data_IF_061976435638
#
_entry.id   IF_061976435638
#
_cell.length_a   1.000
_cell.length_b   1.000
_cell.length_c   1.000
_cell.angle_alpha   90.00
_cell.angle_beta   90.00
_cell.angle_gamma   90.00
#
_symmetry.space_group_name_H-M   'P 1'
#
loop_
_entity.id
_entity.type
_entity.pdbx_description
1 polymer ?
#
# COMPACT_ATOMS: atom_id res chain seq x y z
N UNK A 1 12.64 -20.38 -4.42
CA UNK A 1 12.57 -20.51 -2.88
C UNK A 1 12.56 -18.77 -2.85
N UNK A 2 11.17 -18.56 -2.44
CA UNK A 2 10.94 -17.38 -1.81
C UNK A 2 11.77 -16.75 -0.81
N UNK A 3 12.31 -15.48 -1.02
CA UNK A 3 13.41 -14.94 0.00
C UNK A 3 12.53 -14.40 1.36
N UNK A 4 11.17 -14.50 0.88
CA UNK A 4 10.32 -13.82 1.92
C UNK A 4 10.09 -15.12 3.37
N UNK A 5 10.26 -16.22 2.80
CA UNK A 5 9.65 -17.28 3.76
C UNK A 5 10.67 -17.63 4.87
N UNK A 6 12.27 -17.28 4.88
CA UNK A 6 12.99 -16.88 5.75
C UNK A 6 13.19 -15.91 6.50
N UNK A 7 11.92 -14.75 6.38
CA UNK A 7 11.99 -13.37 7.31
C UNK A 7 11.64 -13.68 8.12
N UNK A 8 12.07 -12.94 8.82
CA UNK A 8 11.60 -12.76 10.24
C UNK A 8 10.29 -11.60 10.30
N UNK A 9 9.19 -11.23 10.93
CA UNK A 9 8.29 -9.93 10.72
C UNK A 9 9.35 -8.64 10.91
N UNK A 10 10.56 -8.89 11.61
CA UNK A 10 11.19 -7.57 11.77
C UNK A 10 12.04 -7.63 10.38
N UNK A 11 12.34 -8.30 9.83
CA UNK A 11 12.97 -8.28 8.59
C UNK A 11 12.24 -7.81 7.51
N UNK A 12 10.98 -8.13 7.69
CA UNK A 12 10.05 -7.75 6.55
C UNK A 12 9.84 -6.23 6.65
N UNK A 13 9.57 -5.63 7.58
CA UNK A 13 8.85 -4.71 7.91
C UNK A 13 10.54 -3.31 7.82
N UNK A 14 11.44 -3.99 8.02
CA UNK A 14 12.94 -3.47 7.73
C UNK A 14 12.78 -3.34 6.16
N UNK A 15 12.49 -4.38 5.08
CA UNK A 15 12.74 -4.62 3.56
C UNK A 15 11.51 -3.65 2.82
N UNK A 16 10.72 -2.87 4.11
CA UNK A 16 9.43 -2.37 3.05
C UNK A 16 9.04 -1.68 4.17
N UNK A 17 9.65 -0.66 4.66
CA UNK A 17 9.81 0.60 5.58
C UNK A 17 8.58 1.60 5.18
N UNK A 18 8.48 2.26 3.83
CA UNK A 18 6.97 2.43 3.73
C UNK A 18 5.79 2.09 3.42
N UNK A 19 5.65 0.97 2.98
CA UNK A 19 4.67 0.35 3.57
C UNK A 19 3.98 -0.31 4.73
N UNK A 20 5.16 0.10 5.57
CA UNK A 20 4.71 -0.49 7.28
C UNK A 20 4.24 1.06 7.78
N UNK A 21 4.96 2.04 7.10
CA UNK A 21 4.40 3.80 7.25
C UNK A 21 2.78 3.74 6.77
N UNK A 22 2.22 3.27 5.61
CA UNK A 22 1.33 3.29 5.50
C UNK A 22 0.18 2.53 6.03
N UNK A 23 0.43 1.72 7.12
CA UNK A 23 -0.67 0.71 8.09
C UNK A 23 -0.27 1.90 9.18
N UNK A 24 0.37 2.16 9.50
CA UNK A 24 0.83 2.72 10.89
C UNK A 24 0.33 4.34 11.02
N UNK A 25 -0.32 4.65 9.94
CA UNK A 25 -0.89 5.58 9.99
C UNK A 25 -2.33 5.59 8.91
N UNK A 26 -2.35 5.64 8.04
CA UNK A 26 -3.74 5.77 6.81
C UNK A 26 -4.82 4.50 6.58
N UNK A 27 -4.19 3.28 6.81
CA UNK A 27 -4.92 2.17 6.79
C UNK A 27 -4.93 1.53 7.97
N UNK A 28 -4.44 2.19 9.31
CA UNK A 28 -3.95 1.51 10.51
C UNK A 28 -5.53 2.53 11.20
N UNK A 29 -5.62 3.91 11.03
CA UNK A 29 -6.66 4.83 11.43
C UNK A 29 -8.36 3.78 11.39
N UNK A 30 -8.95 3.88 12.43
CA UNK A 30 -10.34 3.61 12.34
C UNK A 30 -11.24 4.48 10.91
N UNK A 31 -11.90 3.96 9.76
CA UNK A 31 -12.27 4.75 8.79
C UNK A 31 -14.03 5.29 9.59
N UNK A 32 -14.52 4.30 10.35
CA UNK A 32 -15.22 5.80 11.39
C UNK A 32 -14.58 7.38 11.81
N UNK A 33 -13.34 7.73 11.67
CA UNK A 33 -12.91 8.27 11.33
C UNK A 33 -13.13 9.72 10.54
N UNK A 34 -13.24 8.86 8.92
CA UNK A 34 -12.98 9.50 8.11
C UNK A 34 -14.44 9.35 6.99
N UNK A 35 -15.41 8.34 7.42
CA UNK A 35 -16.32 8.19 6.89
C UNK A 35 -16.20 7.89 5.14
N UNK A 36 -14.67 7.51 5.02
CA UNK A 36 -14.76 6.75 3.47
C UNK A 36 -14.05 5.34 3.21
N UNK A 37 -14.43 4.97 1.72
CA UNK A 37 -13.77 3.96 1.41
C UNK A 37 -12.62 3.41 1.30
N UNK A 38 -12.02 2.19 1.49
CA UNK A 38 -10.65 2.00 1.26
C UNK A 38 -10.26 2.63 0.22
N UNK A 39 -10.86 2.53 -0.75
CA UNK A 39 -10.72 3.09 -2.20
C UNK A 39 -10.54 4.63 -2.36
N UNK A 40 -11.80 5.27 -1.62
CA UNK A 40 -11.23 7.05 -1.23
C UNK A 40 -9.91 6.89 -0.55
N UNK A 41 -9.72 6.60 0.55
CA UNK A 41 -8.29 6.66 1.34
C UNK A 41 -7.07 5.85 0.62
N UNK A 42 -7.02 5.85 -0.58
CA UNK A 42 -5.91 4.71 -1.26
C UNK A 42 -5.93 5.81 -2.34
N UNK A 43 -6.89 6.68 -2.63
CA UNK A 43 -6.48 8.11 -3.91
C UNK A 43 -5.92 9.25 -3.34
N UNK A 44 -6.28 9.41 -1.81
CA UNK A 44 -6.14 10.71 -1.04
C UNK A 44 -4.74 10.56 -0.40
N UNK A 45 -4.46 9.29 0.07
CA UNK A 45 -3.07 8.73 0.59
C UNK A 45 -2.09 9.24 0.17
N UNK A 46 -1.74 9.70 -1.17
CA UNK A 46 -0.16 9.75 -1.78
C UNK A 46 -0.24 11.77 -1.60
N UNK A 47 -1.43 12.39 -1.51
CA UNK A 47 -1.68 13.80 -1.31
C UNK A 47 -0.79 14.49 0.08
N UNK A 48 -1.19 13.71 0.54
CA UNK A 48 -0.69 13.63 2.12
C UNK A 48 0.84 13.44 2.53
N UNK A 49 1.53 12.97 1.75
CA UNK A 49 3.00 12.87 1.57
C UNK A 49 3.66 13.69 0.76
N UNK A 50 5.17 13.37 0.96
CA UNK A 50 6.10 14.09 -0.18
C UNK A 50 6.32 13.38 -1.32
N UNK A 51 7.09 14.45 -2.11
CA UNK A 51 7.24 13.57 -3.39
C UNK A 51 9.08 12.32 -2.95
N UNK A 52 10.06 12.49 -2.07
CA UNK A 52 10.72 11.45 -1.63
C UNK A 52 9.70 10.08 -1.21
N UNK A 53 8.70 10.57 -0.12
CA UNK A 53 8.05 8.91 0.27
C UNK A 53 7.11 8.41 -0.70
N UNK A 54 6.52 9.45 -1.57
CA UNK A 54 5.70 8.76 -3.08
C UNK A 54 6.80 8.18 -3.74
N UNK A 55 7.71 8.68 -4.00
CA UNK A 55 8.66 7.86 -5.27
C UNK A 55 9.11 6.77 -4.57
N UNK A 56 9.84 6.76 -3.48
CA UNK A 56 10.27 5.27 -2.29
C UNK A 56 9.00 4.16 -2.25
N UNK A 57 7.93 4.56 -1.77
CA UNK A 57 6.78 3.88 -1.72
C UNK A 57 6.56 3.01 -3.05
N UNK A 58 6.66 3.68 -4.22
CA UNK A 58 6.38 3.44 -5.56
C UNK A 58 7.36 2.25 -5.93
N UNK A 59 8.86 2.41 -5.20
CA UNK A 59 9.57 1.45 -5.68
C UNK A 59 10.02 0.27 -4.64
N UNK A 60 9.04 0.50 -3.58
CA UNK A 60 8.79 -0.76 -2.78
C UNK A 60 7.76 -1.50 -2.84
N UNK A 61 6.33 -0.88 -3.53
CA UNK A 61 5.12 -1.48 -4.19
C UNK A 61 5.52 -2.58 -5.33
N UNK A 62 6.31 -1.72 -6.35
CA UNK A 62 6.61 -2.49 -7.42
C UNK A 62 7.83 -3.99 -7.63
N UNK A 63 8.52 -3.70 -5.98
CA UNK A 63 8.98 -5.01 -5.83
C UNK A 63 8.82 -5.84 -5.24
N UNK A 64 7.85 -5.57 -4.79
CA UNK A 64 6.53 -6.21 -3.35
C UNK A 64 6.00 -6.91 -3.96
N UNK A 65 5.37 -6.39 -5.25
CA UNK A 65 3.68 -6.98 -6.16
C UNK A 65 5.12 -8.19 -7.43
N UNK A 66 6.20 -8.15 -7.47
CA UNK A 66 6.72 -9.23 -8.03
C UNK A 66 6.83 -10.70 -7.13
N UNK A 67 6.67 -10.90 -5.94
CA UNK A 67 6.67 -11.69 -5.23
C UNK A 67 5.09 -12.90 -5.64
N UNK A 68 5.20 -14.11 -4.83
CA UNK A 68 4.21 -14.54 -5.28
C UNK A 68 2.71 -14.39 -3.86
N UNK A 69 1.85 -14.48 -4.34
CA UNK A 69 0.22 -14.19 -3.48
C UNK A 69 0.47 -14.91 -2.22
N UNK A 70 0.96 -16.00 -2.34
CA UNK A 70 1.51 -16.42 -0.64
C UNK A 70 2.62 -15.42 0.26
N UNK A 71 3.21 -15.05 -0.80
CA UNK A 71 4.54 -14.18 0.24
C UNK A 71 3.97 -12.82 0.40
N UNK A 72 2.63 -12.48 -0.62
CA UNK A 72 1.98 -10.84 -0.33
C UNK A 72 0.92 -10.73 0.56
N UNK A 73 0.01 -12.66 0.60
CA UNK A 73 -0.30 -12.83 1.98
C UNK A 73 0.21 -12.33 3.58
N UNK A 74 1.19 -13.35 3.31
CA UNK A 74 2.08 -13.41 4.29
C UNK A 74 2.85 -11.90 4.91
N UNK A 75 3.36 -11.20 4.21
CA UNK A 75 3.82 -9.84 4.17
C UNK A 75 2.51 -8.73 4.62
N UNK A 76 1.52 -8.76 3.74
CA UNK A 76 0.10 -8.25 4.60
C UNK A 76 -0.40 -8.19 5.32
N UNK A 77 -0.03 -9.30 6.10
CA UNK A 77 -0.40 -9.58 7.67
C UNK A 77 0.48 -9.39 8.58
N UNK A 78 1.60 -9.08 8.10
CA UNK A 78 2.45 -8.69 9.34
C UNK A 78 2.52 -7.06 9.00
N UNK A 79 2.37 -6.73 7.65
CA UNK A 79 2.22 -4.84 7.80
C UNK A 79 0.75 -4.44 7.84
N UNK A 80 -0.30 -5.11 7.72
CA UNK A 80 -1.10 -4.56 7.75
C UNK A 80 -2.11 -4.94 9.23
N UNK A 81 -2.82 -3.75 9.72
CA UNK A 81 -3.43 -4.02 10.87
C UNK A 81 -5.12 -4.54 10.61
N UNK A 82 -5.46 -4.29 9.27
CA UNK A 82 -7.20 -4.58 8.54
C UNK A 82 -6.83 -5.90 7.20
N UNK A 83 -7.63 -6.61 7.11
CA UNK A 83 -7.66 -7.40 6.22
C UNK A 83 -8.98 -6.46 5.39
N UNK A 84 -8.24 -6.19 4.00
CA UNK A 84 -8.86 -5.08 2.61
C UNK A 84 -9.17 -6.13 1.95
N UNK A 85 -9.57 -7.74 1.82
CA UNK A 85 -10.20 -8.01 1.50
C UNK A 85 -11.66 -8.97 2.24
N UNK A 86 -11.94 -8.72 2.99
CA UNK A 86 -13.04 -8.98 3.79
C UNK A 86 -13.83 -7.56 4.00
N UNK A 87 -15.55 -7.96 3.45
CA UNK A 87 -16.41 -7.19 4.45
C UNK A 87 -16.48 -7.12 5.56
N UNK A 88 -16.43 -5.36 6.04
CA UNK A 88 -16.65 -5.16 6.77
C UNK A 88 -17.86 -5.87 7.97
N UNK A 89 -17.50 -6.02 9.06
CA UNK A 89 -18.71 -6.37 9.59
C UNK A 89 -19.72 -5.68 10.31
N UNK A 90 -19.42 -4.92 10.81
CA UNK A 90 -20.30 -3.47 11.18
C UNK A 90 -19.42 -2.11 9.93
N UNK A 91 -20.73 -1.55 10.18
CA UNK A 91 -20.79 0.10 9.50
C UNK A 91 -19.34 0.96 9.49
N UNK A 92 -19.04 1.95 9.09
CA UNK A 92 -19.24 2.18 7.85
C UNK A 92 -19.02 0.56 6.67
N UNK A 93 -19.49 0.81 5.54
CA UNK A 93 -19.30 -0.35 4.49
C UNK A 93 -17.66 0.56 3.66
N UNK A 94 -16.84 0.22 4.31
CA UNK A 94 -15.09 0.67 3.27
C UNK A 94 -15.05 -0.13 2.60
N UNK A 95 -15.93 -0.81 1.75
CA UNK A 95 -15.72 -1.89 0.44
C UNK A 95 -14.92 -3.20 1.10
N UNK A 96 -14.32 -3.59 -0.11
CA UNK A 96 -13.51 -4.76 -0.16
C UNK A 96 -12.79 -4.91 -1.59
N UNK A 97 -11.59 -5.02 -1.61
CA UNK A 97 -10.54 -6.01 -2.79
C UNK A 97 -11.00 -7.60 -2.82
N UNK A 98 -11.05 -7.82 -4.29
CA UNK A 98 -10.61 -8.99 -4.24
C UNK A 98 -9.48 -9.86 -3.89
N UNK A 99 -8.30 -9.48 -3.78
CA UNK A 99 -7.34 -10.21 -2.95
C UNK A 99 -6.60 -8.82 -2.92
N UNK A 100 -5.69 -9.15 -1.98
CA UNK A 100 -4.54 -8.25 -1.65
C UNK A 100 -3.53 -8.36 -2.62
N UNK A 101 -3.35 -8.62 -3.43
CA UNK A 101 -2.80 -8.20 -4.86
C UNK A 101 -3.24 -6.94 -5.48
N UNK A 102 -4.84 -7.21 -5.64
CA UNK A 102 -5.64 -6.24 -6.15
C UNK A 102 -5.18 -4.85 -5.46
N UNK A 103 -5.50 -5.03 -3.83
CA UNK A 103 -5.45 -4.14 -2.98
C UNK A 103 -3.92 -3.22 -3.18
N UNK A 104 -3.35 -3.93 -3.21
CA UNK A 104 -1.54 -3.47 -3.24
C UNK A 104 -1.62 -2.74 -4.39
N UNK A 105 -1.94 -3.10 -5.61
CA UNK A 105 -1.91 -2.82 -7.04
C UNK A 105 -2.72 -1.52 -6.98
N UNK A 106 -3.48 -1.39 -6.52
CA UNK A 106 -4.24 0.34 -6.13
C UNK A 106 -3.61 1.15 -5.65
N UNK A 107 -3.14 0.58 -4.36
CA UNK A 107 -2.26 1.51 -3.84
C UNK A 107 -1.12 1.96 -4.84
N UNK A 108 -0.56 0.95 -5.53
CA UNK A 108 0.58 1.18 -6.61
C UNK A 108 0.17 2.66 -7.51
N UNK A 109 -1.32 2.01 -8.34
CA UNK A 109 -2.06 2.90 -9.29
C UNK A 109 -2.30 4.33 -8.46
N UNK A 110 -2.57 4.72 -7.14
CA UNK A 110 -2.63 5.77 -6.92
C UNK A 110 -1.40 6.67 -6.34
N UNK A 111 -0.52 5.93 -6.46
CA UNK A 111 0.61 6.66 -5.51
C UNK A 111 1.30 6.92 -7.25
N UNK A 112 1.44 6.00 -8.58
CA UNK A 112 1.75 6.51 -9.51
C UNK A 112 1.21 7.67 -10.36
N UNK A 113 0.07 7.51 -10.23
CA UNK A 113 -0.67 8.51 -10.97
C UNK A 113 -0.77 10.23 -9.98
N UNK A 114 -0.25 10.44 -8.79
CA UNK A 114 -0.73 11.38 -8.45
C UNK A 114 0.23 12.35 -8.99
N UNK A 115 -0.04 13.61 -8.65
CA UNK A 115 0.24 14.86 -10.04
C UNK A 115 1.42 15.27 -9.73
N UNK A 116 1.87 14.96 -8.55
CA UNK A 116 3.53 15.75 -8.33
C UNK A 116 4.63 14.63 -8.81
N UNK A 117 3.99 13.00 -8.24
CA UNK A 117 5.23 12.18 -9.18
C UNK A 117 5.02 12.18 -10.96
N UNK A 118 3.76 12.61 -11.52
CA UNK A 118 3.29 12.63 -12.87
C UNK A 118 4.55 13.77 -13.33
N UNK A 119 3.88 15.03 -12.66
CA UNK A 119 5.08 16.38 -12.96
C UNK A 119 6.49 16.05 -12.98
N UNK A 120 7.20 14.97 -12.06
CA UNK A 120 8.19 14.77 -12.30
C UNK A 120 8.88 13.82 -12.87
N UNK A 121 8.27 13.03 -13.76
CA UNK A 121 8.36 12.04 -15.03
C UNK A 121 8.11 13.30 -16.58
N UNK A 122 7.86 14.17 -16.77
CA UNK A 122 7.68 14.79 -17.39
C UNK A 122 8.69 15.68 -17.92
N UNK A 123 9.72 16.07 -16.47
CA UNK A 123 10.63 16.84 -16.56
C UNK A 123 12.13 16.01 -16.98
N UNK A 124 11.76 14.50 -16.23
CA UNK A 124 13.12 13.70 -17.19
C UNK A 124 12.82 12.84 -17.85
N UNK A 125 12.66 13.24 -19.21
CA UNK A 125 12.63 12.21 -20.02
C UNK A 125 13.48 11.19 -20.02
N UNK A 126 13.26 10.07 -19.79
CA UNK A 126 14.03 9.28 -19.83
C UNK A 126 15.12 8.68 -21.25
N UNK A 127 16.50 8.56 -21.08
CA UNK A 127 17.20 8.53 -22.41
C UNK A 127 16.81 6.97 -23.25
#
# INVERSE_FOLDING_TARGET
MSKLLNCTNDDILDMFPRLADLDGGTFGEDADTFGDTLREVIQDEPQTRDLPFKRQTIRELRNFLIYSDEDIERVSWVMLGINPTVAPEEPPNWGRFPSLRAFWSAVLHAFENDPEVQAGREIDPSP
#
